data_IF_562726232551
#
_entry.id   IF_562726232551
#
_cell.length_a   1.000
_cell.length_b   1.000
_cell.length_c   1.000
_cell.angle_alpha   90.00
_cell.angle_beta   90.00
_cell.angle_gamma   90.00
#
_symmetry.space_group_name_H-M   'P 1'
#
loop_
_entity.id
_entity.type
_entity.pdbx_description
1 polymer ?
#
# COMPACT_ATOMS: atom_id res chain seq x y z
N UNK A 1 20.30 12.20 -8.35
CA UNK A 1 20.93 12.30 -6.92
C UNK A 1 20.02 11.93 -6.14
N UNK A 2 20.82 11.31 -5.37
CA UNK A 2 20.17 10.52 -4.09
C UNK A 2 18.69 11.52 -3.55
N UNK A 3 18.65 12.51 -3.62
CA UNK A 3 17.93 13.88 -3.20
C UNK A 3 16.82 13.71 -3.83
N UNK A 4 16.87 13.33 -5.38
CA UNK A 4 15.54 13.23 -6.62
C UNK A 4 15.39 11.85 -5.87
N UNK A 5 15.63 10.57 -5.70
CA UNK A 5 15.33 9.22 -5.43
C UNK A 5 14.11 9.35 -4.33
N UNK A 6 14.46 10.48 -3.06
CA UNK A 6 13.94 10.64 -2.38
C UNK A 6 12.41 11.27 -2.31
N UNK A 7 13.17 12.39 -3.42
CA UNK A 7 11.83 13.01 -3.51
C UNK A 7 10.52 12.78 -4.48
N UNK A 8 11.17 12.08 -5.07
CA UNK A 8 10.17 10.93 -6.00
C UNK A 8 9.08 9.58 -5.41
N UNK A 9 10.01 9.05 -3.95
CA UNK A 9 9.69 8.22 -3.74
C UNK A 9 8.41 8.76 -2.32
N UNK A 10 8.95 9.86 -2.07
CA UNK A 10 7.56 10.91 -1.16
C UNK A 10 6.41 11.62 -1.88
N UNK A 11 6.73 12.00 -3.21
CA UNK A 11 6.11 12.53 -3.94
C UNK A 11 4.69 11.45 -4.48
N UNK A 12 5.19 10.33 -4.13
CA UNK A 12 4.31 8.90 -5.17
C UNK A 12 3.79 8.74 -3.28
N UNK A 13 4.55 8.52 -2.64
CA UNK A 13 3.65 8.38 -1.13
C UNK A 13 2.68 9.14 -0.84
N UNK A 14 2.85 10.52 -0.77
CA UNK A 14 1.90 11.42 -0.67
C UNK A 14 0.19 11.67 -1.42
N UNK A 15 0.72 10.79 -2.93
CA UNK A 15 -0.15 10.35 -4.25
C UNK A 15 -1.28 9.35 -3.01
N UNK A 16 -0.41 8.29 -2.29
CA UNK A 16 -1.20 7.41 -2.07
C UNK A 16 -1.79 7.42 -0.90
N UNK A 17 -1.26 8.70 -0.09
CA UNK A 17 -1.77 9.24 1.06
C UNK A 17 -3.48 9.61 0.83
N UNK A 18 -2.88 10.83 -0.30
CA UNK A 18 -3.84 11.10 -0.84
C UNK A 18 -5.66 10.32 -1.45
N UNK A 19 -4.81 9.43 -1.95
CA UNK A 19 -6.12 8.39 -2.36
C UNK A 19 -6.69 7.96 -1.22
N UNK A 20 -6.57 7.81 -0.23
CA UNK A 20 -6.85 7.22 1.48
C UNK A 20 -8.10 8.01 1.32
N UNK A 21 -7.84 9.52 1.07
CA UNK A 21 -8.61 10.54 1.71
C UNK A 21 -10.03 10.15 0.97
N UNK A 22 -10.38 9.27 0.02
CA UNK A 22 -11.51 9.00 -0.59
C UNK A 22 -12.12 8.07 -0.14
N UNK A 23 -11.81 7.26 0.46
CA UNK A 23 -12.72 6.53 1.53
C UNK A 23 -13.69 6.39 2.67
N UNK A 24 -14.19 6.06 2.30
CA UNK A 24 -15.81 6.13 3.33
C UNK A 24 -14.93 5.61 4.90
N UNK A 25 -14.74 6.68 5.97
CA UNK A 25 -14.79 6.11 7.38
C UNK A 25 -15.56 5.09 7.89
N UNK A 26 -14.96 4.11 8.51
CA UNK A 26 -15.69 3.09 8.84
C UNK A 26 -15.10 2.62 10.01
N UNK A 27 -15.64 1.68 11.24
CA UNK A 27 -15.60 1.79 12.13
C UNK A 27 -14.55 0.29 12.08
N UNK A 28 -14.52 -0.13 11.17
CA UNK A 28 -13.96 -2.20 11.21
C UNK A 28 -13.07 -1.90 10.27
N UNK A 29 -12.67 -1.21 9.61
CA UNK A 29 -11.43 -0.78 8.37
C UNK A 29 -10.62 0.21 8.14
N UNK A 30 -9.52 0.59 8.02
CA UNK A 30 -8.32 1.61 7.94
C UNK A 30 -8.70 2.26 6.39
N UNK A 31 -9.15 3.63 6.13
CA UNK A 31 -8.75 4.00 5.41
C UNK A 31 -7.42 4.26 4.42
N UNK A 32 -6.77 3.68 3.38
CA UNK A 32 -5.61 2.83 2.70
C UNK A 32 -5.37 3.58 1.48
N UNK A 33 -4.57 4.21 1.06
CA UNK A 33 -4.13 4.61 -0.70
C UNK A 33 -2.99 3.57 -0.88
N UNK A 34 -2.72 3.59 -2.18
CA UNK A 34 -2.21 2.54 -2.94
C UNK A 34 -2.10 3.73 -4.06
N UNK A 35 -0.84 3.45 -4.73
CA UNK A 35 -0.51 4.01 -5.95
C UNK A 35 1.19 2.84 -6.33
N UNK A 36 0.89 2.28 -7.73
CA UNK A 36 2.05 1.51 -8.19
C UNK A 36 2.46 2.60 -9.66
N UNK A 37 3.51 2.09 -9.62
CA UNK A 37 4.48 2.69 -10.77
C UNK A 37 5.26 1.50 -11.41
N UNK A 38 5.43 0.91 -12.56
CA UNK A 38 5.26 0.05 -13.29
C UNK A 38 6.98 0.63 -13.58
N UNK A 39 7.33 -0.15 -14.16
CA UNK A 39 8.87 -0.14 -14.93
C UNK A 39 8.82 0.81 -16.23
N UNK A 40 7.67 0.67 -17.05
CA UNK A 40 7.67 1.60 -18.07
C UNK A 40 7.00 3.04 -17.57
N UNK A 41 6.81 3.27 -16.21
CA UNK A 41 6.37 4.64 -15.53
C UNK A 41 4.65 5.16 -15.32
N UNK A 42 3.99 3.70 -16.07
CA UNK A 42 2.49 3.62 -15.88
C UNK A 42 2.33 3.77 -14.21
N UNK A 43 1.21 4.24 -14.05
CA UNK A 43 0.92 4.96 -12.25
C UNK A 43 -0.50 4.22 -12.54
N UNK A 44 -1.07 2.92 -11.71
CA UNK A 44 -2.57 3.06 -11.11
C UNK A 44 -2.57 2.86 -9.46
N UNK A 45 -4.09 3.71 -8.90
CA UNK A 45 -3.88 4.30 -7.90
C UNK A 45 -5.44 3.24 -7.36
N UNK A 46 -5.21 2.94 -6.11
CA UNK A 46 -6.10 2.15 -5.31
C UNK A 46 -6.60 2.94 -4.04
N UNK A 47 -7.95 2.68 -3.15
CA UNK A 47 -8.53 3.33 -1.77
C UNK A 47 -8.84 2.05 -1.46
N UNK A 48 -9.10 1.95 -0.62
CA UNK A 48 -10.21 1.12 0.30
C UNK A 48 -11.38 0.96 0.33
N UNK A 49 -12.00 -0.17 -0.24
CA UNK A 49 -13.40 -0.48 -0.74
C UNK A 49 -13.99 0.48 -1.78
N UNK A 50 -12.78 0.80 -2.55
CA UNK A 50 -13.05 1.83 -4.21
C UNK A 50 -14.14 0.86 -4.91
N UNK A 51 -14.19 -0.12 -5.13
CA UNK A 51 -14.86 -1.19 -6.18
C UNK A 51 -15.89 -1.94 -5.34
N UNK A 52 -15.15 -2.91 -4.30
CA UNK A 52 -16.07 -3.60 -3.24
C UNK A 52 -15.37 -3.62 -1.74
N UNK A 53 -16.38 -4.10 -1.22
CA UNK A 53 -16.43 -3.83 0.41
C UNK A 53 -15.08 -5.04 0.87
N UNK A 54 -15.20 -6.30 0.49
CA UNK A 54 -13.96 -6.51 0.54
C UNK A 54 -12.40 -6.52 0.38
N UNK A 55 -12.50 -5.24 -0.89
CA UNK A 55 -11.00 -4.88 -1.54
C UNK A 55 -10.12 -3.76 -0.42
N UNK A 56 -8.65 -4.56 -0.27
CA UNK A 56 -7.84 -3.25 0.09
C UNK A 56 -7.43 -2.01 -1.20
N UNK A 57 -6.85 -1.37 -0.41
CA UNK A 57 -6.31 -0.45 -1.93
C UNK A 57 -5.43 -0.77 -2.56
N UNK A 58 -4.24 -1.98 -2.01
CA UNK A 58 -3.49 -2.01 -3.40
C UNK A 58 -4.09 -3.27 -3.83
N UNK A 59 -5.21 -4.37 -3.52
CA UNK A 59 -5.62 -5.15 -4.42
C UNK A 59 -6.54 -4.17 -5.39
N UNK A 60 -6.88 -3.13 -5.15
CA UNK A 60 -7.90 -2.09 -5.98
C UNK A 60 -6.73 -1.26 -7.28
N UNK A 61 -5.53 -1.56 -6.40
CA UNK A 61 -4.42 -0.79 -7.66
C UNK A 61 -3.89 -1.94 -8.63
N UNK A 62 -3.76 -3.29 -8.28
CA UNK A 62 -3.55 -4.33 -8.40
C UNK A 62 -4.62 -4.46 -9.79
N UNK A 63 -5.49 -4.64 -9.74
CA UNK A 63 -6.77 -5.24 -10.27
C UNK A 63 -6.97 -4.24 -11.78
N UNK A 64 -6.51 -3.16 -11.46
CA UNK A 64 -6.23 -1.52 -12.58
C UNK A 64 -5.64 -2.09 -13.47
N UNK A 65 -4.17 -2.24 -13.07
CA UNK A 65 -2.97 -2.58 -13.80
C UNK A 65 -3.32 -3.98 -14.28
N UNK A 66 -3.65 -4.89 -13.88
CA UNK A 66 -3.99 -6.46 -14.62
C UNK A 66 -5.17 -5.67 -15.68
N UNK A 67 -6.06 -5.10 -15.23
CA UNK A 67 -7.51 -4.85 -16.42
C UNK A 67 -6.44 -4.07 -17.38
N UNK A 68 -5.57 -3.47 -17.34
CA UNK A 68 -5.08 -3.00 -18.42
C UNK A 68 -3.81 -3.67 -19.10
N UNK A 69 -3.83 -4.98 -18.94
CA UNK A 69 -2.49 -5.85 -19.31
C UNK A 69 -0.94 -4.94 -19.19
N UNK A 70 -0.73 -4.81 -18.58
CA UNK A 70 0.45 -4.08 -17.58
C UNK A 70 1.27 -5.59 -16.90
N UNK A 71 2.62 -5.30 -17.19
CA UNK A 71 3.42 -6.10 -16.73
C UNK A 71 3.63 -5.46 -15.06
N UNK A 72 3.50 -6.17 -14.30
CA UNK A 72 3.55 -5.96 -12.72
C UNK A 72 4.96 -6.27 -12.18
N UNK A 73 5.45 -7.12 -12.78
CA UNK A 73 7.00 -7.36 -12.54
C UNK A 73 7.98 -6.66 -12.38
N UNK A 74 8.47 -6.29 -11.10
CA UNK A 74 9.78 -5.49 -11.09
C UNK A 74 9.13 -3.92 -10.83
N UNK A 75 7.37 -3.64 -11.11
CA UNK A 75 6.82 -2.21 -10.18
C UNK A 75 7.18 -2.16 -8.67
N UNK A 76 6.94 -0.59 -8.13
CA UNK A 76 7.14 -0.09 -6.71
C UNK A 76 5.67 0.44 -6.77
N UNK A 77 5.10 -0.13 -5.26
CA UNK A 77 3.75 -0.05 -4.80
C UNK A 77 4.01 0.98 -3.71
N UNK A 78 3.26 2.40 -3.57
CA UNK A 78 3.70 2.88 -2.38
C UNK A 78 2.16 2.82 -1.47
N UNK A 79 1.91 2.47 -0.23
CA UNK A 79 0.73 1.75 0.22
C UNK A 79 0.97 3.34 1.46
N UNK A 80 -0.05 4.04 1.98
CA UNK A 80 -0.22 4.84 2.94
C UNK A 80 0.39 3.95 4.32
N UNK A 81 0.01 2.76 4.55
CA UNK A 81 0.29 1.90 5.68
C UNK A 81 1.02 0.52 5.11
N UNK A 82 1.26 -0.06 6.29
CA UNK A 82 1.72 -1.15 5.49
C UNK A 82 1.40 -2.31 4.69
N UNK A 83 1.37 -3.19 4.02
CA UNK A 83 0.50 -4.51 3.26
C UNK A 83 0.23 -5.15 4.70
N UNK A 84 -0.81 -5.55 4.61
CA UNK A 84 -1.62 -6.94 5.51
C UNK A 84 -0.87 -7.88 5.43
N UNK A 85 -0.70 -8.86 6.41
CA UNK A 85 -0.49 -10.11 6.40
C UNK A 85 -1.40 -11.17 6.12
N UNK A 86 -2.06 -10.71 6.83
CA UNK A 86 -3.50 -11.78 6.95
C UNK A 86 -4.66 -11.03 6.32
N UNK A 87 -5.26 -11.55 6.08
CA UNK A 87 -7.42 -10.88 6.32
C UNK A 87 -8.10 -11.95 5.85
N UNK A 88 -8.99 -11.82 6.72
CA UNK A 88 -9.94 -12.62 6.20
C UNK A 88 -11.08 -12.70 5.57
N UNK A 89 -11.37 -11.67 4.91
CA UNK A 89 -12.07 -11.79 3.76
C UNK A 89 -11.69 -11.84 2.31
N UNK A 90 -10.63 -12.18 2.23
CA UNK A 90 -9.97 -12.93 0.85
C UNK A 90 -8.78 -14.11 1.11
N UNK A 91 -8.68 -14.65 0.27
CA UNK A 91 -7.77 -15.68 0.19
C UNK A 91 -6.53 -15.48 -0.14
N UNK A 92 -5.85 -14.07 -0.23
CA UNK A 92 -4.18 -14.02 -0.32
C UNK A 92 -4.29 -12.42 0.35
N UNK A 93 -3.39 -12.08 1.71
CA UNK A 93 -3.34 -10.70 1.87
C UNK A 93 -2.80 -9.71 0.68
N UNK A 94 -2.69 -8.56 0.88
CA UNK A 94 -1.97 -7.62 0.12
C UNK A 94 -0.08 -7.82 -0.14
N UNK A 95 0.00 -8.65 1.29
CA UNK A 95 1.85 -8.82 1.03
C UNK A 95 1.66 -10.08 -0.05
N UNK A 96 1.05 -10.99 0.12
CA UNK A 96 1.23 -12.30 -0.90
C UNK A 96 0.73 -11.80 -2.27
N UNK A 97 -0.02 -11.11 -2.43
CA UNK A 97 -0.46 -10.60 -3.90
C UNK A 97 0.76 -9.43 -4.10
N UNK A 98 1.23 -8.84 -3.95
CA UNK A 98 2.44 -7.97 -4.18
C UNK A 98 3.71 -8.94 -4.30
N UNK A 99 4.08 -9.99 -3.38
CA UNK A 99 5.04 -11.36 -3.61
C UNK A 99 4.83 -12.19 -4.97
N UNK A 100 3.25 -12.43 -5.07
CA UNK A 100 3.22 -13.21 -6.64
C UNK A 100 3.40 -12.75 -7.40
N UNK A 101 3.00 -11.15 -7.74
CA UNK A 101 2.93 -10.15 -8.84
C UNK A 101 4.57 -9.85 -9.15
N UNK A 102 5.80 -10.44 -8.47
CA UNK A 102 7.09 -10.12 -8.41
C UNK A 102 7.23 -8.41 -8.82
N UNK A 103 6.69 -7.71 -7.60
CA UNK A 103 6.94 -6.32 -7.14
C UNK A 103 8.59 -6.63 -7.14
N UNK A 104 9.33 -5.10 -7.14
CA UNK A 104 10.47 -4.92 -6.46
C UNK A 104 10.63 -4.12 -5.58
N UNK A 105 9.83 -3.56 -4.89
CA UNK A 105 9.77 -2.39 -3.74
C UNK A 105 8.50 -2.15 -3.49
N UNK A 106 8.64 -1.99 -2.18
CA UNK A 106 6.98 -1.41 -1.64
C UNK A 106 7.90 -0.03 -0.08
N UNK A 107 6.72 0.80 -0.43
CA UNK A 107 7.34 2.02 0.15
C UNK A 107 5.99 2.36 1.25
N UNK A 108 5.53 2.41 2.41
CA UNK A 108 4.43 2.91 3.40
C UNK A 108 4.92 3.67 4.06
N UNK A 109 4.31 4.56 4.68
CA UNK A 109 4.45 5.86 5.83
C UNK A 109 3.92 5.16 6.95
N UNK A 110 3.53 4.20 7.44
CA UNK A 110 3.00 3.18 8.66
C UNK A 110 2.65 2.01 8.78
N UNK A 111 3.73 1.81 10.04
CA UNK A 111 2.74 0.02 10.54
C UNK A 111 1.60 0.13 11.18
N UNK A 112 1.03 -0.94 10.40
CA UNK A 112 -0.10 -1.42 11.11
C UNK A 112 -0.38 -1.27 12.24
N UNK A 113 -1.38 -0.58 13.16
CA UNK A 113 -1.00 0.11 14.35
C UNK A 113 -1.96 -1.43 15.54
N UNK A 114 -2.61 -2.52 14.88
CA UNK A 114 -2.98 -3.24 15.84
C UNK A 114 -2.23 -3.95 15.91
N UNK A 115 -1.38 -4.39 15.48
CA UNK A 115 -0.52 -5.77 15.04
C UNK A 115 1.03 -5.87 16.34
N UNK A 116 0.43 -6.61 16.97
CA UNK A 116 1.54 -6.95 18.42
C UNK A 116 2.91 -7.85 17.61
N UNK A 117 2.29 -8.33 16.98
CA UNK A 117 3.08 -8.93 15.78
C UNK A 117 3.52 -8.33 14.76
N UNK A 118 3.79 -7.10 14.60
CA UNK A 118 3.92 -5.87 13.94
C UNK A 118 4.67 -6.33 12.68
N UNK A 119 5.01 -5.91 11.67
CA UNK A 119 5.84 -5.54 10.73
C UNK A 119 5.94 -6.92 10.73
N UNK A 120 4.73 -7.99 9.99
CA UNK A 120 4.57 -9.65 9.47
C UNK A 120 4.90 -8.84 8.34
N UNK A 121 4.23 -7.97 7.30
CA UNK A 121 3.63 -7.57 6.04
C UNK A 121 5.43 -7.39 5.94
N UNK A 122 5.90 -6.17 6.44
CA UNK A 122 7.01 -5.81 5.82
C UNK A 122 8.05 -6.90 5.85
N UNK A 123 8.19 -7.88 7.10
CA UNK A 123 9.21 -8.78 7.65
C UNK A 123 8.85 -9.82 6.34
N UNK A 124 7.62 -10.33 6.28
CA UNK A 124 7.54 -11.61 5.22
C UNK A 124 7.65 -10.82 3.52
N UNK A 125 7.45 -9.89 3.12
CA UNK A 125 7.82 -8.68 1.78
C UNK A 125 9.45 -8.98 1.50
N UNK A 126 10.62 -8.55 3.15
CA UNK A 126 11.64 -8.83 2.84
C UNK A 126 12.35 -10.29 2.54
N UNK A 127 12.11 -11.07 3.49
CA UNK A 127 12.10 -12.18 3.09
C UNK A 127 12.05 -13.44 1.75
N UNK A 128 11.46 -12.71 0.75
CA UNK A 128 11.19 -12.59 -0.47
C UNK A 128 11.91 -11.94 -1.79
N UNK A 129 12.53 -11.16 -0.92
CA UNK A 129 13.53 -10.31 -1.54
C UNK A 129 12.99 -8.82 -2.51
N UNK A 130 11.94 -8.54 -1.65
CA UNK A 130 11.63 -6.98 -1.69
C UNK A 130 12.18 -6.25 -1.32
N UNK A 131 12.76 -5.22 -1.46
CA UNK A 131 13.13 -3.75 -0.82
C UNK A 131 11.46 -3.35 -0.06
N UNK A 132 11.37 -2.96 0.91
CA UNK A 132 11.00 -2.00 2.13
C UNK A 132 11.17 -0.92 2.68
N UNK A 133 10.71 -0.06 1.86
CA UNK A 133 11.12 1.37 2.77
C UNK A 133 9.94 2.15 3.69
N UNK A 134 10.05 2.84 4.41
CA UNK A 134 9.48 3.40 5.38
C UNK A 134 9.51 4.58 5.70
N UNK A 135 8.12 5.59 5.06
CA UNK A 135 8.47 6.93 5.36
C UNK A 135 7.98 7.72 6.29
N UNK A 136 8.62 7.67 7.92
CA UNK A 136 7.61 8.16 8.91
C UNK A 136 7.76 9.40 9.39
N UNK A 137 7.96 9.87 8.13
CA UNK A 137 8.06 12.08 8.03
C UNK A 137 5.99 12.02 7.70
N UNK A 138 6.05 11.03 6.93
CA UNK A 138 4.52 11.12 6.23
C UNK A 138 3.58 10.53 7.43
N UNK A 139 3.64 9.78 8.59
CA UNK A 139 3.14 8.82 9.22
C UNK A 139 1.60 9.49 9.66
N UNK A 140 1.95 11.14 10.06
CA UNK A 140 1.21 12.05 10.92
C UNK A 140 -0.16 12.08 10.24
N UNK A 141 -0.17 12.06 8.91
CA UNK A 141 -1.54 11.93 8.19
C UNK A 141 -1.80 10.87 7.71
N UNK A 142 -1.52 10.07 7.67
CA UNK A 142 -2.06 8.65 8.38
C UNK A 142 -2.84 8.49 9.06
N UNK A 143 -2.41 8.69 10.17
CA UNK A 143 -2.52 8.63 11.81
C UNK A 143 -4.43 9.27 11.67
N UNK A 144 -3.92 11.02 11.37
CA UNK A 144 -5.07 11.85 11.26
C UNK A 144 -6.27 11.44 10.11
N UNK A 145 -6.46 10.96 9.25
CA UNK A 145 -7.16 10.15 8.24
C UNK A 145 -7.68 8.96 8.81
N UNK A 146 -7.18 8.10 9.73
CA UNK A 146 -7.29 6.98 10.74
C UNK A 146 -7.88 6.90 12.01
N UNK A 147 -8.08 8.59 12.57
CA UNK A 147 -8.47 8.64 13.93
C UNK A 147 -9.90 8.31 14.18
N UNK A 148 -10.63 8.23 13.66
CA UNK A 148 -12.11 7.35 12.83
C UNK A 148 -12.25 6.03 14.04
N UNK A 149 -11.32 5.48 14.01
CA UNK A 149 -10.62 3.89 14.29
C UNK A 149 -10.06 4.18 16.05
N UNK A 150 -11.18 3.99 16.61
CA UNK A 150 -10.76 4.00 18.08
C UNK A 150 -9.42 3.02 18.56
N UNK A 151 -8.88 4.10 19.57
CA UNK A 151 -7.67 2.70 20.17
C UNK A 151 -7.80 3.19 21.65
#
# INVERSE_FOLDING_TARGET
GLGDVYKRQRRYLQMAIDESRKCTPSTSSYCVGAVIVTTNRKIFTGYTHETSPTHHAEQEAILKALAAGVELRGATIYSSMEPCSERKSEPESCSELIIRHEFRRVVFALYEPDCFVCCQGALNLRRHGIEVSVDETLSGQVRAINAHIGH
#
